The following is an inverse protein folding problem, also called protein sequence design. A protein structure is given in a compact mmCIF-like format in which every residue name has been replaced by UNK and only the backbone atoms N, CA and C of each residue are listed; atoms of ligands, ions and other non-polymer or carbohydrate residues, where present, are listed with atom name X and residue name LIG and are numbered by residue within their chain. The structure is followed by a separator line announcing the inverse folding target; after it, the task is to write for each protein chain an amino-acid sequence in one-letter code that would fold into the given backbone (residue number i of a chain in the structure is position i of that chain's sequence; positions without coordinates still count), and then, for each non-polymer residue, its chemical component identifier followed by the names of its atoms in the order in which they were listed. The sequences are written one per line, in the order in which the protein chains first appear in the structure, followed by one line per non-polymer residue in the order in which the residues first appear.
data_IF_557707922659
#
_entry.id   IF_557707922659
#
_cell.length_a   1.000
_cell.length_b   1.000
_cell.length_c   1.000
_cell.angle_alpha   90.00
_cell.angle_beta   90.00
_cell.angle_gamma   90.00
#
_symmetry.space_group_name_H-M   'P 1'
#
loop_
_entity.id
_entity.type
_entity.pdbx_description
1 polymer ?
#
# COMPACT_ATOMS: atom_id res chain seq x y z
N UNK A 1 -5.89 -5.42 -4.39
CA UNK A 1 -4.50 -5.34 -5.23
C UNK A 1 -4.11 -7.47 -4.92
N UNK A 2 -3.60 -7.67 -3.43
CA UNK A 2 -3.25 -8.56 -3.32
C UNK A 2 -3.60 -9.89 -4.22
N UNK A 3 -5.05 -10.01 -4.39
CA UNK A 3 -5.43 -11.32 -4.57
C UNK A 3 -4.77 -11.41 -6.29
N UNK A 4 -4.37 -10.20 -7.36
CA UNK A 4 -4.42 -10.07 -8.58
C UNK A 4 -3.14 -10.12 -8.35
N UNK A 5 -1.77 -9.69 -7.44
CA UNK A 5 -0.60 -9.96 -7.48
C UNK A 5 -0.20 -11.44 -7.34
N UNK A 6 -0.69 -12.12 -6.38
CA UNK A 6 -0.50 -13.68 -6.22
C UNK A 6 -1.38 -14.19 -7.36
N UNK A 7 -1.94 -14.24 -8.00
CA UNK A 7 -2.14 -14.76 -9.34
C UNK A 7 -2.03 -14.65 -10.26
N UNK A 8 -1.46 -13.62 -10.56
CA UNK A 8 -0.34 -12.93 -11.42
C UNK A 8 1.33 -13.79 -11.17
N UNK A 9 1.61 -13.96 -10.03
CA UNK A 9 3.15 -14.55 -9.50
C UNK A 9 2.59 -15.99 -9.71
N UNK A 10 1.74 -16.88 -9.48
CA UNK A 10 1.41 -17.93 -9.85
C UNK A 10 1.54 -18.46 -11.39
N UNK A 11 0.44 -17.61 -12.10
CA UNK A 11 0.96 -17.65 -13.35
C UNK A 11 2.10 -17.61 -14.21
N UNK A 12 3.01 -16.64 -13.92
CA UNK A 12 4.41 -16.32 -14.12
C UNK A 12 5.17 -17.64 -14.06
N UNK A 13 5.10 -18.49 -12.57
CA UNK A 13 5.37 -19.41 -12.04
C UNK A 13 5.10 -20.83 -13.02
N UNK A 14 3.60 -20.83 -13.18
CA UNK A 14 3.19 -21.96 -14.22
C UNK A 14 3.34 -21.89 -16.30
N UNK A 15 3.99 -20.82 -16.48
CA UNK A 15 3.96 -20.36 -17.78
C UNK A 15 5.63 -20.21 -17.81
N UNK A 16 6.10 -19.80 -17.23
CA UNK A 16 7.90 -20.75 -16.90
C UNK A 16 7.99 -21.72 -16.89
N UNK A 17 7.49 -22.48 -16.17
CA UNK A 17 7.62 -24.17 -15.72
C UNK A 17 7.28 -24.93 -17.58
N UNK A 18 6.05 -24.40 -17.96
CA UNK A 18 5.55 -25.07 -19.19
C UNK A 18 6.79 -25.08 -19.94
N UNK A 19 7.17 -23.22 -20.38
CA UNK A 19 8.68 -22.94 -21.36
C UNK A 19 9.49 -23.74 -20.88
N UNK A 20 9.88 -23.56 -19.49
CA UNK A 20 11.18 -25.10 -19.74
C UNK A 20 10.63 -26.40 -20.20
N UNK A 21 10.10 -26.46 -19.76
CA UNK A 21 9.40 -27.73 -19.83
C UNK A 21 9.90 -28.33 -22.23
N UNK A 22 8.92 -27.24 -22.61
CA UNK A 22 8.78 -27.24 -23.91
C UNK A 22 10.48 -26.97 -24.62
N UNK A 23 10.92 -25.67 -24.19
CA UNK A 23 12.81 -25.95 -24.37
C UNK A 23 13.54 -27.09 -24.06
N UNK A 24 13.20 -27.66 -22.78
CA UNK A 24 13.89 -29.35 -22.95
C UNK A 24 13.74 -29.79 -24.02
N UNK A 25 12.36 -30.38 -24.08
CA UNK A 25 11.85 -31.19 -25.08
C UNK A 25 11.40 -31.35 -26.47
N UNK A 26 11.67 -30.22 -27.05
CA UNK A 26 10.99 -29.40 -28.48
C UNK A 26 12.03 -29.11 -29.14
N UNK A 27 12.88 -28.04 -28.63
CA UNK A 27 13.61 -26.76 -29.02
C UNK A 27 14.79 -27.52 -29.03
N UNK A 28 15.83 -27.74 -27.89
CA UNK A 28 16.89 -27.67 -27.14
C UNK A 28 17.32 -28.89 -27.17
N UNK A 29 17.23 -30.38 -27.41
CA UNK A 29 17.56 -31.63 -27.73
C UNK A 29 18.23 -31.93 -25.85
N UNK A 30 17.09 -31.69 -24.84
CA UNK A 30 17.53 -32.20 -23.81
C UNK A 30 18.58 -31.70 -22.99
N UNK A 31 18.69 -30.15 -23.37
CA UNK A 31 19.33 -29.37 -22.56
C UNK A 31 18.41 -28.75 -21.17
N UNK A 32 19.02 -29.38 -20.40
CA UNK A 32 19.04 -29.44 -19.06
C UNK A 32 19.45 -27.96 -18.69
N UNK A 33 20.46 -28.00 -18.69
CA UNK A 33 20.45 -26.27 -18.09
C UNK A 33 19.71 -24.54 -18.40
N UNK A 34 19.46 -24.89 -19.84
CA UNK A 34 18.42 -24.14 -20.23
C UNK A 34 16.75 -24.23 -19.46
N UNK A 35 16.45 -25.05 -19.21
CA UNK A 35 14.64 -25.86 -18.60
C UNK A 35 15.31 -25.56 -17.47
N UNK A 36 16.62 -25.67 -16.44
CA UNK A 36 16.56 -25.03 -15.40
C UNK A 36 16.32 -23.29 -15.22
N UNK A 37 17.13 -23.07 -16.16
CA UNK A 37 17.23 -21.21 -16.04
C UNK A 37 15.75 -21.08 -16.36
N UNK A 38 14.95 -21.25 -16.88
CA UNK A 38 14.04 -20.90 -16.77
C UNK A 38 12.84 -20.89 -16.22
N UNK A 39 13.05 -22.41 -15.03
CA UNK A 39 12.57 -22.40 -14.05
C UNK A 39 13.18 -21.52 -12.98
N UNK A 40 14.21 -21.43 -12.65
CA UNK A 40 14.69 -20.08 -12.15
C UNK A 40 14.15 -19.10 -11.91
N UNK A 41 13.99 -18.68 -13.02
CA UNK A 41 14.00 -17.06 -13.70
C UNK A 41 12.42 -17.07 -13.41
N UNK A 42 11.70 -18.00 -13.30
CA UNK A 42 10.08 -17.73 -13.46
C UNK A 42 9.72 -17.75 -11.40
N UNK A 43 10.99 -18.62 -10.78
CA UNK A 43 10.72 -18.99 -9.40
C UNK A 43 11.06 -17.45 -8.81
N UNK A 44 12.09 -17.13 -9.41
CA UNK A 44 12.76 -15.47 -8.86
C UNK A 44 11.93 -14.69 -9.29
N UNK A 45 11.21 -14.27 -10.27
CA UNK A 45 9.78 -13.37 -10.74
C UNK A 45 8.88 -13.49 -10.04
N UNK A 46 7.89 -14.77 -9.69
CA UNK A 46 6.60 -15.18 -8.86
C UNK A 46 7.27 -14.70 -7.75
N UNK A 47 8.47 -14.97 -6.99
CA UNK A 47 8.37 -14.31 -5.32
C UNK A 47 8.31 -12.73 -5.31
N UNK A 48 9.20 -12.40 -6.23
CA UNK A 48 9.16 -10.40 -6.69
C UNK A 48 7.77 -10.35 -6.83
N UNK A 49 7.34 -10.69 -7.60
CA UNK A 49 6.19 -10.27 -8.13
C UNK A 49 4.88 -10.69 -6.23
N UNK A 50 5.01 -11.72 -6.29
CA UNK A 50 4.06 -12.00 -4.61
C UNK A 50 4.63 -10.80 -3.92
N UNK A 51 6.19 -10.54 -3.55
CA UNK A 51 6.56 -9.69 -2.14
C UNK A 51 5.88 -8.22 -2.74
N UNK A 52 5.92 -8.13 -4.20
CA UNK A 52 5.69 -6.59 -4.39
C UNK A 52 4.00 -6.62 -4.11
N UNK A 53 3.11 -7.36 -4.05
CA UNK A 53 1.77 -7.42 -4.24
C UNK A 53 1.63 -7.24 -2.31
N UNK A 54 2.14 -7.26 -1.65
CA UNK A 54 2.67 -7.22 0.08
C UNK A 54 3.01 -5.67 0.31
N UNK A 55 3.92 -5.91 -0.56
CA UNK A 55 4.41 -4.58 -0.32
C UNK A 55 3.44 -3.38 -0.61
N UNK A 56 2.82 -3.30 -1.37
CA UNK A 56 1.66 -2.30 -2.24
C UNK A 56 0.71 -2.13 -1.28
N UNK A 57 0.29 -3.66 -0.93
CA UNK A 57 -0.58 -3.82 0.24
C UNK A 57 -0.31 -2.40 1.70
N UNK A 58 0.79 -3.23 2.34
CA UNK A 58 1.26 -2.12 3.47
C UNK A 58 1.45 -0.76 3.52
N UNK A 59 1.62 -0.08 2.28
CA UNK A 59 1.99 0.91 1.40
C UNK A 59 0.16 1.37 1.36
N UNK A 60 -0.61 0.81 1.17
CA UNK A 60 -1.76 1.56 0.91
C UNK A 60 -2.82 1.30 2.27
N UNK A 61 -2.34 0.48 3.22
CA UNK A 61 -2.95 0.53 4.88
C UNK A 61 -2.31 1.77 5.27
N UNK A 62 -0.51 2.09 5.30
CA UNK A 62 -0.50 2.92 5.75
C UNK A 62 -0.75 4.22 5.47
N UNK A 63 -0.70 4.52 4.12
CA UNK A 63 -1.72 5.94 2.97
C UNK A 63 -2.77 6.37 3.92
N UNK A 64 -3.44 5.04 4.27
CA UNK A 64 -4.93 5.11 4.51
C UNK A 64 -4.73 5.68 6.25
N UNK A 65 -4.01 4.95 7.23
CA UNK A 65 -3.89 5.57 8.30
C UNK A 65 -3.32 6.82 8.62
N UNK A 66 -2.16 7.19 7.79
CA UNK A 66 -1.93 8.49 7.46
C UNK A 66 -3.19 9.33 7.19
N UNK A 67 -3.76 9.25 6.15
CA UNK A 67 -4.75 10.24 5.66
C UNK A 67 -5.88 10.49 6.68
N UNK A 68 -6.21 9.62 7.43
CA UNK A 68 -7.59 9.16 8.80
C UNK A 68 -6.79 10.10 9.81
N UNK A 69 -5.32 9.91 10.25
CA UNK A 69 -4.71 10.89 11.28
C UNK A 69 -4.81 11.96 10.80
N UNK A 70 -4.33 12.62 9.65
CA UNK A 70 -4.86 13.96 8.91
C UNK A 70 -6.15 14.48 9.42
N UNK A 71 -7.16 13.53 9.18
CA UNK A 71 -8.86 13.98 9.01
C UNK A 71 -8.94 14.50 10.39
N UNK A 72 -8.57 13.20 11.30
CA UNK A 72 -8.72 13.19 13.12
C UNK A 72 -8.12 14.91 13.55
N UNK A 73 -6.52 14.92 12.76
CA UNK A 73 -6.22 15.83 13.60
C UNK A 73 -6.23 17.40 13.13
N UNK A 74 -7.02 17.59 11.71
CA UNK A 74 -7.74 18.54 11.49
C UNK A 74 -9.18 18.85 11.80
N UNK A 75 -9.99 17.43 12.05
CA UNK A 75 -11.08 17.79 12.75
C UNK A 75 -11.23 18.87 14.19
N UNK A 76 -10.00 18.22 14.75
CA UNK A 76 -9.83 18.71 16.42
C UNK A 76 -9.38 20.42 16.38
N UNK A 77 -9.24 20.84 15.24
CA UNK A 77 -9.18 21.85 14.72
C UNK A 77 -10.78 22.83 14.72
N UNK A 78 -10.95 22.83 15.79
CA UNK A 78 -12.52 23.00 16.14
C UNK A 78 -12.26 24.64 15.88
N UNK A 79 -12.91 26.15 15.19
CA UNK A 79 -12.65 27.13 15.04
C UNK A 79 -12.26 27.51 16.76
N UNK A 80 -11.43 27.94 16.48
CA UNK A 80 -11.27 29.03 17.99
C UNK A 80 -12.75 29.57 18.66
N UNK A 81 -13.20 29.35 19.58
CA UNK A 81 -15.00 29.81 19.92
C UNK A 81 -14.51 31.59 19.52
N UNK A 82 -15.61 32.03 18.90
CA UNK A 82 -15.89 32.78 18.14
C UNK A 82 -16.07 34.25 19.37
N UNK A 83 -14.92 34.99 20.13
CA UNK A 83 -14.68 35.35 21.25
C UNK A 83 -15.57 36.72 21.18
N UNK A 84 -17.18 36.44 20.86
CA UNK A 84 -18.06 37.03 21.29
C UNK A 84 -18.15 38.60 22.06
N UNK A 85 -17.70 39.43 21.20
CA UNK A 85 -17.93 40.42 22.23
C UNK A 85 -17.81 40.53 23.76
N UNK A 86 -16.68 40.61 24.09
CA UNK A 86 -15.54 41.03 25.10
C UNK A 86 -15.61 42.19 25.79
N UNK A 87 -16.82 43.27 24.96
CA UNK A 87 -16.98 44.74 25.46
C UNK A 87 -18.53 44.75 25.95
N UNK A 88 -19.17 43.58 26.19
CA UNK A 88 -20.41 43.77 26.57
C UNK A 88 -20.22 43.54 28.47
N UNK A 89 -19.16 43.21 28.95
CA UNK A 89 -19.24 42.90 30.80
C UNK A 89 -18.34 44.44 31.49
N UNK A 90 -17.60 44.69 30.59
CA UNK A 90 -16.92 46.16 31.71
C UNK A 90 -18.24 47.23 31.67
N UNK A 91 -19.25 47.44 31.29
CA UNK A 91 -20.33 48.35 32.06
C UNK A 91 -20.90 47.59 33.30
N UNK A 92 -20.27 46.68 33.34
CA UNK A 92 -21.12 45.74 34.83
C UNK A 92 -20.55 46.22 35.85
N UNK A 93 -19.03 46.01 35.53
CA UNK A 93 -17.85 46.64 36.46
C UNK A 93 -17.72 48.24 36.79
N UNK A 94 -18.36 48.94 36.17
CA UNK A 94 -18.68 50.24 36.78
C UNK A 94 -19.26 50.83 37.87
N UNK A 95 -20.23 49.91 38.44
CA UNK A 95 -21.50 49.88 39.58
C UNK A 95 -20.38 48.75 40.53
N UNK A 96 -19.64 47.92 40.69
CA UNK A 96 -18.76 47.84 41.58
C UNK A 96 -17.57 48.66 42.35
N UNK A 97 -18.22 49.32 43.31
CA UNK A 97 -18.04 50.71 44.18
C UNK A 97 -17.16 49.72 45.20
N UNK A 98 -15.36 50.07 44.65
CA UNK A 98 -14.85 49.89 45.98
C UNK A 98 -14.85 50.48 47.17
#
# INVERSE_FOLDING_TARGET
MEKIMKVLGGFVLVVCFFVGITQLFVVDDYRWLVAIRWWLSGIITGAVLYSLGEILEYLADISYRVRELEHMATKDKAPAPKLGNSKADLNKLKDFKV
#
